data_IF_342415875309
#
_entry.id   IF_342415875309
#
_cell.length_a   1.000
_cell.length_b   1.000
_cell.length_c   1.000
_cell.angle_alpha   90.00
_cell.angle_beta   90.00
_cell.angle_gamma   90.00
#
_symmetry.space_group_name_H-M   'P 1'
#
loop_
_entity.id
_entity.type
_entity.pdbx_description
1 polymer ?
#
# COMPACT_ATOMS: atom_id res chain seq x y z
N UNK A 1 -8.88 -41.83 15.25
CA UNK A 1 -7.38 -42.15 14.11
C UNK A 1 -7.67 -41.47 13.08
N UNK A 2 -5.96 -40.98 13.14
CA UNK A 2 -5.52 -40.30 11.95
C UNK A 2 -6.35 -40.08 10.37
N UNK A 3 -5.91 -38.34 10.77
CA UNK A 3 -5.80 -37.13 9.10
C UNK A 3 -5.98 -38.00 7.68
N UNK A 4 -6.41 -37.22 7.04
CA UNK A 4 -5.62 -36.55 5.90
C UNK A 4 -6.58 -35.80 5.67
N UNK A 5 -5.62 -34.97 4.08
CA UNK A 5 -5.90 -33.18 4.19
C UNK A 5 -6.46 -33.13 2.64
N UNK A 6 -6.47 -32.13 1.66
CA UNK A 6 -6.28 -31.45 0.60
C UNK A 6 -7.84 -30.86 -0.14
N UNK A 7 -7.50 -29.50 -0.62
CA UNK A 7 -8.04 -29.27 -1.90
C UNK A 7 -8.61 -28.98 -2.29
N UNK A 8 -8.92 -27.32 -2.76
CA UNK A 8 -9.71 -26.52 -4.31
C UNK A 8 -10.80 -26.52 -4.41
N UNK A 9 -10.72 -24.89 -5.03
CA UNK A 9 -11.82 -24.76 -5.81
C UNK A 9 -13.05 -23.88 -5.89
N UNK A 10 -13.98 -22.76 -5.87
CA UNK A 10 -12.94 -21.39 -6.82
C UNK A 10 -14.47 -21.12 -7.36
N UNK A 11 -15.00 -19.73 -7.13
CA UNK A 11 -16.13 -18.50 -8.12
C UNK A 11 -15.49 -17.60 -7.87
N UNK A 12 -14.67 -16.58 -8.93
CA UNK A 12 -14.85 -16.20 -9.81
C UNK A 12 -15.57 -14.81 -9.94
N UNK A 13 -14.96 -13.95 -9.87
CA UNK A 13 -15.45 -12.36 -11.34
C UNK A 13 -15.10 -11.50 -10.36
N UNK A 14 -13.77 -10.88 -11.14
CA UNK A 14 -13.79 -9.90 -12.42
C UNK A 14 -14.26 -8.44 -12.33
N UNK A 15 -13.16 -7.54 -11.98
CA UNK A 15 -13.62 -6.12 -12.41
C UNK A 15 -12.23 -4.93 -12.52
N UNK A 16 -11.17 -5.62 -11.66
CA UNK A 16 -10.08 -4.86 -12.00
C UNK A 16 -8.88 -4.20 -12.43
N UNK A 17 -9.05 -4.26 -14.20
CA UNK A 17 -8.35 -4.91 -15.42
C UNK A 17 -7.55 -3.78 -16.14
N UNK A 18 -7.75 -2.52 -15.50
CA UNK A 18 -7.74 -1.36 -16.14
C UNK A 18 -6.82 -0.01 -15.75
N UNK A 19 -5.80 -0.29 -15.09
CA UNK A 19 -4.91 0.84 -14.78
C UNK A 19 -3.00 0.31 -13.59
N UNK A 20 -2.68 -0.42 -14.57
CA UNK A 20 -1.01 -0.76 -14.71
C UNK A 20 -0.67 -0.70 -15.61
N UNK A 21 -0.82 -0.06 -16.84
CA UNK A 21 -0.16 -0.07 -18.16
C UNK A 21 0.99 0.84 -17.46
N UNK A 22 2.20 0.16 -18.39
CA UNK A 22 3.34 0.76 -18.46
C UNK A 22 4.86 0.45 -17.32
N UNK A 23 5.08 -0.97 -17.48
CA UNK A 23 6.42 -1.14 -17.47
C UNK A 23 7.54 -0.79 -18.26
N UNK A 24 8.53 0.00 -18.27
CA UNK A 24 9.61 0.41 -18.90
C UNK A 24 10.49 -1.01 -18.79
N UNK A 25 11.20 -1.10 -20.38
CA UNK A 25 11.80 -2.40 -21.31
C UNK A 25 13.25 -1.85 -20.74
N UNK A 26 13.58 -2.66 -20.80
CA UNK A 26 15.01 -2.96 -22.07
C UNK A 26 15.75 -4.85 -22.07
N UNK A 27 16.44 -5.00 -23.01
CA UNK A 27 16.98 -5.96 -23.92
C UNK A 27 15.58 -6.64 -24.94
N UNK A 28 16.45 -6.47 -26.27
CA UNK A 28 16.22 -7.06 -27.65
C UNK A 28 16.72 -8.14 -27.61
N UNK A 29 16.37 -9.39 -27.97
CA UNK A 29 16.74 -9.78 -29.11
C UNK A 29 15.67 -10.21 -29.85
N UNK A 30 15.42 -10.60 -31.27
CA UNK A 30 13.93 -11.11 -32.22
C UNK A 30 14.05 -11.87 -32.11
N UNK A 31 12.37 -12.57 -32.58
CA UNK A 31 11.65 -13.77 -32.99
C UNK A 31 10.70 -13.66 -33.09
N UNK A 32 10.17 -13.61 -34.58
CA UNK A 32 9.17 -13.61 -34.85
C UNK A 32 7.64 -14.51 -34.33
N UNK A 33 6.67 -13.37 -33.98
CA UNK A 33 5.77 -13.90 -33.20
C UNK A 33 4.52 -12.61 -32.60
N UNK A 34 3.62 -12.31 -33.46
CA UNK A 34 1.95 -11.97 -32.59
C UNK A 34 2.06 -10.83 -32.05
N UNK A 35 1.81 -9.92 -31.92
CA UNK A 35 1.76 -9.24 -30.46
C UNK A 35 0.46 -9.47 -29.65
N UNK A 36 0.92 -10.15 -28.02
CA UNK A 36 -0.18 -10.43 -26.84
C UNK A 36 0.60 -9.59 -26.13
N UNK A 37 -0.42 -8.81 -25.35
CA UNK A 37 -0.03 -7.68 -24.48
C UNK A 37 0.38 -8.06 -23.39
N UNK A 38 1.36 -7.30 -22.58
CA UNK A 38 2.70 -7.76 -21.75
C UNK A 38 1.51 -7.40 -20.55
N UNK A 39 1.06 -8.12 -19.13
CA UNK A 39 0.37 -7.85 -17.98
C UNK A 39 0.79 -6.88 -16.88
N UNK A 40 0.81 -6.61 -16.55
CA UNK A 40 1.38 -5.39 -15.22
C UNK A 40 2.04 -6.28 -14.15
N UNK A 41 3.60 -6.76 -13.91
CA UNK A 41 4.50 -7.05 -12.69
C UNK A 41 3.93 -6.98 -11.63
N UNK A 42 2.85 -7.54 -10.42
CA UNK A 42 2.81 -7.82 -9.24
C UNK A 42 3.95 -7.01 -8.75
N UNK A 43 4.33 -5.79 -7.64
CA UNK A 43 5.33 -5.94 -6.57
C UNK A 43 5.73 -7.10 -6.10
N UNK A 44 6.67 -7.29 -6.03
CA UNK A 44 7.66 -8.62 -5.38
C UNK A 44 6.84 -8.58 -4.01
N UNK A 45 5.77 -9.66 -3.59
CA UNK A 45 5.76 -9.66 -2.58
C UNK A 45 7.57 -10.03 -1.89
N UNK A 46 7.88 -9.00 -1.29
CA UNK A 46 9.56 -8.84 -0.52
C UNK A 46 9.54 -9.77 0.68
N UNK A 47 9.91 -11.06 0.68
CA UNK A 47 9.89 -11.77 1.61
C UNK A 47 11.45 -11.15 1.82
N UNK A 48 11.28 -10.33 3.59
CA UNK A 48 12.52 -10.02 3.98
C UNK A 48 12.92 -8.85 3.94
N UNK A 49 11.96 -7.70 4.57
CA UNK A 49 12.75 -6.78 4.98
C UNK A 49 12.95 -5.31 3.51
N UNK A 50 12.88 -5.39 2.48
CA UNK A 50 13.20 -4.42 1.41
C UNK A 50 11.79 -5.11 0.62
N UNK A 51 10.85 -3.97 0.58
CA UNK A 51 9.89 -4.13 -0.21
C UNK A 51 8.48 -2.73 -0.01
N UNK A 52 7.09 -2.92 -1.25
CA UNK A 52 6.35 -2.11 -0.76
C UNK A 52 5.71 -2.81 -0.07
N UNK A 53 5.13 -2.73 1.04
CA UNK A 53 4.32 -3.28 2.31
C UNK A 53 3.14 -2.18 2.81
N UNK A 54 2.04 -2.89 2.20
CA UNK A 54 0.78 -1.82 2.40
C UNK A 54 -0.18 -2.81 3.61
N UNK A 55 -0.09 -1.32 4.28
CA UNK A 55 -0.97 -1.77 5.67
C UNK A 55 -2.48 -2.47 5.69
N UNK A 56 -3.14 -2.50 6.75
CA UNK A 56 -4.35 -2.58 6.85
C UNK A 56 -5.26 -1.38 6.86
N UNK A 57 -6.66 -1.29 6.07
CA UNK A 57 -7.11 -0.47 6.12
C UNK A 57 -7.71 -0.41 7.52
N UNK A 58 -7.33 0.63 7.85
CA UNK A 58 -8.01 1.27 9.49
C UNK A 58 -9.69 2.22 9.06
N UNK A 59 -10.65 1.65 9.78
CA UNK A 59 -11.90 2.11 9.97
C UNK A 59 -12.11 3.41 10.24
N UNK A 60 -12.06 4.54 9.91
CA UNK A 60 -12.28 5.88 10.56
C UNK A 60 -13.65 6.40 11.11
N UNK A 61 -13.78 7.47 11.58
CA UNK A 61 -15.63 7.76 11.28
C UNK A 61 -15.90 8.43 10.30
N UNK A 62 -14.77 8.89 9.51
CA UNK A 62 -15.26 9.50 8.06
C UNK A 62 -14.85 8.27 7.28
N UNK A 63 -14.48 7.57 7.47
CA UNK A 63 -14.19 6.48 6.29
C UNK A 63 -12.50 5.74 6.35
N UNK A 64 -12.49 4.73 5.57
CA UNK A 64 -11.26 4.30 5.81
C UNK A 64 -9.90 4.72 5.62
N UNK A 65 -9.47 4.39 6.17
CA UNK A 65 -7.49 5.01 6.00
C UNK A 65 -6.26 3.96 5.79
N UNK A 66 -5.59 4.50 4.55
CA UNK A 66 -4.50 3.24 4.20
C UNK A 66 -4.05 3.62 3.86
N UNK A 67 -2.52 2.93 4.27
CA UNK A 67 -0.73 3.84 4.23
C UNK A 67 -0.37 2.39 3.80
N UNK A 68 0.64 2.51 2.44
CA UNK A 68 1.26 2.28 1.87
C UNK A 68 3.41 2.30 2.00
N UNK A 69 3.89 1.45 2.48
CA UNK A 69 5.37 2.22 2.63
C UNK A 69 6.12 1.53 1.92
N UNK A 70 7.29 1.95 1.52
CA UNK A 70 8.72 0.97 1.03
C UNK A 70 9.76 1.30 2.13
N UNK A 71 10.20 -0.08 1.81
CA UNK A 71 11.07 -0.36 3.31
C UNK A 71 12.05 -0.83 2.04
N UNK A 72 13.88 -0.28 2.23
CA UNK A 72 14.68 -0.35 1.79
C UNK A 72 15.89 -0.56 2.91
N UNK A 73 16.83 -1.61 2.41
CA UNK A 73 17.56 -2.09 3.45
C UNK A 73 17.21 -1.93 4.46
N UNK A 74 15.88 -2.11 5.58
CA UNK A 74 15.09 -2.24 6.94
C UNK A 74 14.84 -0.98 7.48
N UNK A 75 14.89 0.16 6.40
CA UNK A 75 14.14 1.60 6.60
C UNK A 75 12.98 2.27 6.02
N UNK A 76 12.52 2.47 6.15
CA UNK A 76 11.35 3.22 5.33
C UNK A 76 11.84 4.13 4.75
N UNK A 77 11.97 4.16 3.32
CA UNK A 77 12.33 4.80 2.05
C UNK A 77 10.81 5.87 1.60
N UNK A 78 10.14 5.28 1.51
CA UNK A 78 8.63 6.13 1.12
C UNK A 78 7.50 5.85 1.98
N UNK A 79 6.37 6.55 2.33
CA UNK A 79 5.49 6.68 2.58
C UNK A 79 4.28 7.18 2.04
N UNK A 80 3.25 6.37 1.83
CA UNK A 80 1.97 7.16 1.01
C UNK A 80 0.56 6.80 1.34
N UNK A 81 -0.47 7.75 1.38
CA UNK A 81 -2.03 7.60 1.96
C UNK A 81 -2.31 6.49 0.63
N UNK A 82 -2.85 5.33 0.47
CA UNK A 82 -3.62 4.93 -0.56
C UNK A 82 -5.11 5.38 -0.82
N UNK A 83 -5.46 5.09 0.39
CA UNK A 83 -6.79 5.65 0.86
C UNK A 83 -7.02 6.32 2.03
N UNK A 84 -7.77 7.48 1.93
CA UNK A 84 -8.36 8.22 2.75
C UNK A 84 -9.96 8.83 2.46
N UNK A 85 -10.10 9.77 3.98
CA UNK A 85 -11.51 10.25 3.31
C UNK A 85 -11.25 11.44 3.25
N UNK A 86 -12.37 11.51 1.75
CA UNK A 86 -12.00 12.74 0.50
C UNK A 86 -13.47 13.41 0.33
N UNK A 87 -14.69 13.00 1.44
CA UNK A 87 -16.02 12.98 1.33
C UNK A 87 -16.58 14.19 1.28
N UNK A 88 -15.66 14.92 1.91
CA UNK A 88 -16.09 16.52 2.08
C UNK A 88 -15.02 17.84 1.89
N UNK A 89 -15.50 18.96 0.96
CA UNK A 89 -13.97 19.91 0.52
C UNK A 89 -13.42 19.92 1.64
N UNK A 90 -14.15 20.12 2.92
CA UNK A 90 -13.11 20.49 4.12
C UNK A 90 -11.91 19.23 4.57
N UNK A 91 -12.38 18.20 3.53
CA UNK A 91 -11.46 16.64 4.27
C UNK A 91 -10.31 16.89 3.40
N UNK A 92 -10.84 17.20 2.02
CA UNK A 92 -9.89 17.61 0.80
C UNK A 92 -8.93 18.54 1.18
N UNK A 93 -9.12 19.90 1.45
CA UNK A 93 -8.26 20.98 2.46
C UNK A 93 -7.19 20.34 3.02
N UNK A 94 -7.82 19.82 4.36
CA UNK A 94 -6.70 19.87 5.60
C UNK A 94 -6.12 18.23 4.88
N UNK A 95 -6.28 17.04 4.39
CA UNK A 95 -5.79 15.97 3.89
C UNK A 95 -4.63 16.32 2.59
N UNK A 96 -4.90 17.71 1.87
CA UNK A 96 -3.67 17.73 1.22
C UNK A 96 -2.74 18.23 2.14
N UNK A 97 -2.74 19.36 2.91
CA UNK A 97 -1.74 19.20 3.90
C UNK A 97 -1.23 18.91 4.91
N UNK A 98 -2.36 17.82 5.40
CA UNK A 98 -1.50 17.04 6.45
C UNK A 98 -0.99 15.47 5.71
N UNK A 99 -1.19 15.06 4.49
CA UNK A 99 -0.89 13.75 4.05
C UNK A 99 0.62 14.08 3.84
N UNK A 100 1.13 14.89 3.15
CA UNK A 100 2.41 15.61 2.93
C UNK A 100 3.54 15.35 4.78
N UNK A 101 3.13 16.17 5.11
CA UNK A 101 3.40 16.32 6.28
C UNK A 101 3.60 14.88 7.24
N UNK A 102 2.51 14.13 7.41
CA UNK A 102 2.60 12.47 7.88
C UNK A 102 2.73 11.73 7.22
N UNK A 103 3.70 12.08 5.99
CA UNK A 103 4.19 11.25 5.15
C UNK A 103 5.93 11.41 5.69
N UNK A 104 6.08 12.93 5.81
CA UNK A 104 7.18 13.28 5.90
C UNK A 104 7.91 12.98 7.87
N UNK A 105 6.88 12.74 8.29
CA UNK A 105 7.10 12.47 9.67
C UNK A 105 7.29 10.74 9.90
N UNK A 106 6.60 10.13 9.07
CA UNK A 106 6.65 8.79 9.13
C UNK A 106 8.19 8.45 8.40
N UNK A 107 8.73 9.07 7.51
CA UNK A 107 10.18 8.56 7.19
C UNK A 107 11.14 9.43 8.53
N UNK A 108 11.25 10.31 9.25
CA UNK A 108 12.09 10.45 10.33
C UNK A 108 11.96 9.73 11.32
N UNK A 109 10.22 9.33 11.81
CA UNK A 109 10.26 8.71 12.99
C UNK A 109 10.57 7.12 12.40
N UNK A 110 10.42 6.49 11.45
CA UNK A 110 11.02 5.15 10.83
C UNK A 110 10.17 4.31 11.61
N UNK A 111 9.10 5.07 12.48
CA UNK A 111 7.94 4.11 13.57
C UNK A 111 5.98 4.56 12.53
N UNK A 112 5.60 3.63 13.56
CA UNK A 112 3.83 4.00 12.91
C UNK A 112 3.68 5.03 14.25
N UNK A 113 4.34 5.35 15.21
CA UNK A 113 4.34 7.01 16.05
C UNK A 113 4.61 8.34 15.71
N UNK A 114 3.70 8.77 14.72
CA UNK A 114 3.49 9.97 14.49
C UNK A 114 2.58 10.63 14.99
N UNK A 115 2.82 11.89 15.07
CA UNK A 115 2.26 13.19 15.94
C UNK A 115 1.09 13.16 14.74
N UNK A 116 -0.18 13.60 15.50
CA UNK A 116 -1.19 13.83 14.92
C UNK A 116 -1.19 15.20 14.31
N UNK A 117 -1.65 15.59 13.07
CA UNK A 117 -1.78 16.96 12.30
C UNK A 117 -3.58 17.15 13.21
N UNK A 118 -3.54 19.09 13.31
CA UNK A 118 -4.12 19.60 13.53
C UNK A 118 -5.08 19.64 12.21
N UNK A 119 -6.43 19.03 13.08
CA UNK A 119 -7.57 19.25 12.18
C UNK A 119 -7.65 17.70 11.29
N UNK A 120 -6.73 16.94 11.44
CA UNK A 120 -6.50 15.73 10.81
C UNK A 120 -6.30 14.10 11.99
N UNK A 121 -7.07 14.21 12.57
CA UNK A 121 -6.55 13.46 14.09
C UNK A 121 -7.15 12.23 12.71
N UNK A 122 -8.52 12.25 13.07
CA UNK A 122 -8.99 11.01 13.00
C UNK A 122 -8.20 10.12 11.49
N UNK A 123 -7.88 11.33 10.75
CA UNK A 123 -6.73 10.42 9.48
C UNK A 123 -6.01 10.30 9.97
N UNK A 124 -4.86 10.49 10.99
CA UNK A 124 -3.93 10.39 11.51
C UNK A 124 -4.11 9.44 12.09
N UNK A 125 -5.09 9.30 13.17
CA UNK A 125 -5.05 7.90 13.77
C UNK A 125 -4.95 6.28 13.53
N UNK A 126 -6.36 6.55 11.79
CA UNK A 126 -5.76 5.75 10.91
C UNK A 126 -4.84 5.14 10.27
N UNK A 127 -4.55 6.81 10.13
CA UNK A 127 -2.58 6.37 9.36
C UNK A 127 -1.67 5.81 10.06
N UNK A 128 -1.55 6.26 11.12
CA UNK A 128 -0.66 5.03 12.48
C UNK A 128 -1.29 4.01 12.52
N UNK A 129 -2.26 3.09 12.75
CA UNK A 129 -3.13 2.06 12.46
C UNK A 129 -2.62 1.24 11.63
N UNK A 130 -2.71 2.06 10.03
CA UNK A 130 -2.12 1.23 8.96
C UNK A 130 -0.66 1.28 8.96
N UNK A 131 -0.62 2.19 9.19
CA UNK A 131 1.30 2.39 8.85
C UNK A 131 1.44 1.33 9.96
N UNK A 132 0.73 1.13 11.27
CA UNK A 132 1.76 -0.26 12.04
C UNK A 132 1.87 -1.37 11.49
N UNK A 133 0.41 -1.70 10.95
CA UNK A 133 0.04 -2.78 10.57
C UNK A 133 1.34 -3.07 9.21
N UNK A 134 1.87 -2.41 8.29
CA UNK A 134 3.04 -2.13 7.44
C UNK A 134 4.14 -2.71 7.76
N UNK A 135 4.73 -1.77 8.61
CA UNK A 135 5.85 -2.13 9.55
C UNK A 135 5.84 -3.47 10.11
N UNK A 136 4.62 -4.06 10.93
CA UNK A 136 4.66 -5.39 11.28
C UNK A 136 4.59 -6.55 10.22
N UNK A 137 4.43 -6.40 9.09
CA UNK A 137 4.43 -6.90 8.08
C UNK A 137 5.73 -6.56 7.38
N UNK A 138 6.41 -5.65 7.23
CA UNK A 138 7.78 -5.44 6.55
C UNK A 138 8.62 -6.39 7.80
N UNK A 139 8.59 -6.55 8.97
CA UNK A 139 9.52 -6.90 9.86
C UNK A 139 9.01 -8.54 9.86
N UNK A 140 8.25 -9.20 9.65
CA UNK A 140 8.03 -10.72 9.73
C UNK A 140 9.01 -11.18 8.73
#
# INVERSE_FOLDING_TARGET
MRRIAIAAAATVSVVVLLFSYRTSTDATPVATGRPQPSRPASPPTAAGGNGTFTGVAADTRYGPVQVRITVTGGRITAADAIDYPQESGRDVRINSAAVPELNQETLQAQSAQIDTVSGATYTSEGYQQSLQSAIDQAHR
#
